data_IF_757427052113
#
_entry.id   IF_757427052113
#
_cell.length_a   1.000
_cell.length_b   1.000
_cell.length_c   1.000
_cell.angle_alpha   90.00
_cell.angle_beta   90.00
_cell.angle_gamma   90.00
#
_symmetry.space_group_name_H-M   'P 1'
#
loop_
_entity.id
_entity.type
_entity.pdbx_description
1 polymer ?
#
# COMPACT_ATOMS: atom_id res chain seq x y z
N UNK A 1 -41.55 9.14 39.87
CA UNK A 1 -40.40 8.36 39.85
C UNK A 1 -39.38 7.47 38.88
N UNK A 2 -39.23 8.11 37.82
CA UNK A 2 -38.27 7.85 36.44
C UNK A 2 -37.09 7.65 37.31
N UNK A 3 -36.29 6.57 36.37
CA UNK A 3 -34.56 6.30 36.62
C UNK A 3 -34.32 6.73 35.42
N UNK A 4 -32.93 7.69 35.82
CA UNK A 4 -32.27 8.42 35.63
C UNK A 4 -31.64 7.86 34.15
N UNK A 5 -31.94 8.25 32.95
CA UNK A 5 -31.02 7.50 31.95
C UNK A 5 -29.22 8.36 32.00
N UNK A 6 -28.25 7.52 32.73
CA UNK A 6 -26.75 7.60 32.90
C UNK A 6 -26.13 7.57 31.84
N UNK A 7 -26.17 8.71 31.35
CA UNK A 7 -24.91 8.61 30.36
C UNK A 7 -24.08 7.96 30.19
N UNK A 8 -23.94 7.21 29.06
CA UNK A 8 -22.53 6.19 29.11
C UNK A 8 -22.02 6.89 28.14
N UNK A 9 -20.75 7.11 28.12
CA UNK A 9 -19.33 7.54 27.64
C UNK A 9 -19.31 6.65 26.74
N UNK A 10 -19.26 7.01 25.03
CA UNK A 10 -19.17 6.33 23.68
C UNK A 10 -17.63 5.60 23.81
N UNK A 11 -17.49 4.62 23.82
CA UNK A 11 -15.77 3.73 24.33
C UNK A 11 -15.48 3.47 22.92
N UNK A 12 -16.37 3.98 21.78
CA UNK A 12 -15.39 4.15 20.34
C UNK A 12 -14.54 4.68 19.95
N UNK A 13 -13.81 5.56 21.01
CA UNK A 13 -12.88 7.09 20.56
C UNK A 13 -11.56 6.73 21.60
N UNK A 14 -11.40 6.13 22.17
CA UNK A 14 -10.44 5.75 23.49
C UNK A 14 -8.97 4.85 22.65
N UNK A 15 -8.88 4.50 21.55
CA UNK A 15 -7.73 3.66 21.31
C UNK A 15 -7.17 3.87 19.82
N UNK A 16 -7.20 4.97 19.39
CA UNK A 16 -6.31 5.72 18.20
C UNK A 16 -5.25 6.48 18.56
N UNK A 17 -4.77 5.81 19.04
CA UNK A 17 -2.90 6.67 18.85
C UNK A 17 -2.84 6.04 17.64
N UNK A 18 -2.79 7.16 16.93
CA UNK A 18 -2.78 7.10 15.26
C UNK A 18 -1.22 5.95 15.10
N UNK A 19 -1.52 5.15 14.18
CA UNK A 19 -0.56 4.04 13.09
C UNK A 19 0.50 5.30 12.65
N UNK A 20 1.35 5.33 12.90
CA UNK A 20 2.71 6.56 12.47
C UNK A 20 3.17 5.51 11.23
N UNK A 21 2.62 5.79 10.37
CA UNK A 21 3.32 5.01 8.71
C UNK A 21 4.24 5.57 8.87
N UNK A 22 5.44 4.69 7.58
CA UNK A 22 6.91 5.40 6.97
C UNK A 22 6.65 6.65 6.57
N UNK A 23 7.14 8.06 6.63
CA UNK A 23 7.46 9.20 6.06
C UNK A 23 8.16 9.37 4.29
N UNK A 24 7.70 10.07 3.90
CA UNK A 24 8.39 10.58 2.90
C UNK A 24 10.02 10.91 3.66
N UNK A 25 11.18 10.32 2.54
CA UNK A 25 12.70 10.11 3.07
C UNK A 25 13.05 9.23 3.98
N UNK A 26 11.93 8.42 4.01
CA UNK A 26 12.50 6.98 4.84
C UNK A 26 12.75 5.84 3.67
N UNK A 27 14.14 5.46 4.74
CA UNK A 27 14.24 3.94 3.33
C UNK A 27 13.44 3.22 3.79
N UNK A 28 12.40 2.72 2.52
CA UNK A 28 11.46 1.20 2.31
C UNK A 28 12.37 0.46 2.78
N UNK A 29 11.69 -1.03 3.98
CA UNK A 29 11.92 -2.07 4.55
C UNK A 29 11.93 -2.93 3.59
N UNK A 30 13.11 -3.79 2.90
CA UNK A 30 13.00 -4.69 2.09
C UNK A 30 12.07 -5.80 2.63
N UNK A 31 11.44 -6.53 1.63
CA UNK A 31 10.54 -7.64 2.27
C UNK A 31 10.55 -8.83 0.87
N UNK A 32 10.51 -10.21 1.15
CA UNK A 32 10.07 -10.90 0.50
C UNK A 32 8.93 -11.83 1.00
N UNK A 33 7.94 -11.93 -0.02
CA UNK A 33 6.60 -12.52 0.17
C UNK A 33 5.98 -13.18 -0.75
N UNK A 34 5.55 -14.39 -0.60
CA UNK A 34 4.33 -15.05 -1.64
C UNK A 34 3.59 -13.96 -2.19
N UNK A 35 3.49 -14.01 -3.53
CA UNK A 35 2.48 -13.54 -4.64
C UNK A 35 1.77 -15.00 -5.07
N UNK A 36 2.60 -16.03 -5.38
CA UNK A 36 1.57 -17.73 -5.18
C UNK A 36 2.28 -18.62 -4.30
N UNK A 37 1.92 -19.74 -4.83
CA UNK A 37 2.70 -21.16 -3.84
C UNK A 37 4.18 -21.43 -4.32
N UNK A 38 4.73 -21.16 -5.46
CA UNK A 38 5.75 -20.87 -5.84
C UNK A 38 6.59 -19.82 -5.91
N UNK A 39 6.04 -18.94 -5.94
CA UNK A 39 6.55 -17.56 -6.26
C UNK A 39 6.49 -16.21 -5.32
N UNK A 40 7.43 -16.03 -5.43
CA UNK A 40 7.92 -15.11 -4.46
C UNK A 40 8.46 -13.24 -4.49
N UNK A 41 8.00 -12.27 -4.68
CA UNK A 41 8.35 -11.22 -5.16
C UNK A 41 8.94 -10.27 -3.67
N UNK A 42 9.96 -9.86 -4.36
CA UNK A 42 10.60 -8.80 -3.21
C UNK A 42 10.66 -7.40 -3.53
N UNK A 43 11.31 -6.55 -2.82
CA UNK A 43 10.88 -4.77 -3.06
C UNK A 43 12.42 -4.75 -3.86
N UNK A 44 13.30 -5.33 -3.60
CA UNK A 44 14.70 -5.46 -4.48
C UNK A 44 14.46 -6.33 -5.83
N UNK A 45 13.00 -6.53 -6.34
CA UNK A 45 13.07 -6.78 -7.84
C UNK A 45 12.79 -5.70 -8.52
N UNK A 46 12.60 -4.54 -8.14
CA UNK A 46 11.74 -3.29 -8.51
C UNK A 46 13.02 -2.40 -8.63
N UNK A 47 13.85 -2.20 -8.12
CA UNK A 47 15.49 -1.79 -8.21
C UNK A 47 15.50 -1.02 -9.56
N UNK A 48 15.52 0.52 -9.62
CA UNK A 48 15.28 1.38 -10.90
C UNK A 48 13.84 1.57 -11.04
N UNK A 49 12.68 0.86 -10.76
CA UNK A 49 11.47 1.02 -10.89
C UNK A 49 11.18 1.97 -9.87
N UNK A 50 10.28 2.67 -9.71
CA UNK A 50 9.08 3.52 -8.91
C UNK A 50 7.97 1.62 -8.27
N UNK A 51 7.71 1.92 -7.36
CA UNK A 51 6.72 0.76 -6.99
C UNK A 51 5.47 2.04 -5.91
N UNK A 52 4.39 1.34 -6.47
CA UNK A 52 2.98 1.95 -5.42
C UNK A 52 2.78 0.43 -4.77
N UNK A 53 3.54 0.77 -3.39
CA UNK A 53 3.18 0.02 -2.50
C UNK A 53 1.60 0.41 -1.45
N UNK A 54 0.73 -0.71 -1.90
CA UNK A 54 -0.85 -0.39 -0.96
C UNK A 54 -1.04 -1.83 -0.07
N UNK A 55 -1.11 -1.54 1.13
CA UNK A 55 -1.68 -2.29 2.43
C UNK A 55 -2.72 -1.70 2.36
N UNK A 56 -3.75 -3.20 2.75
CA UNK A 56 -5.11 -2.63 2.38
C UNK A 56 -5.39 -4.27 3.81
N UNK A 57 -7.00 -3.58 4.53
CA UNK A 57 -6.96 -4.57 5.45
C UNK A 57 -7.06 -6.55 5.40
N UNK A 58 -8.04 -6.77 4.32
CA UNK A 58 -8.40 -7.87 3.92
C UNK A 58 -9.01 -8.06 2.66
N UNK A 59 -8.52 -9.56 1.91
CA UNK A 59 -9.40 -9.48 0.87
C UNK A 59 -10.89 -9.88 1.05
N UNK A 60 -12.17 -9.55 -0.44
CA UNK A 60 -12.93 -10.05 0.01
C UNK A 60 -14.11 -8.40 0.86
N UNK A 61 -13.31 -8.10 1.32
CA UNK A 61 -14.20 -6.38 1.88
C UNK A 61 -14.34 -5.88 0.94
N UNK A 62 -15.84 -5.26 1.20
CA UNK A 62 -16.16 -4.20 0.22
C UNK A 62 -15.33 -2.87 -0.53
N UNK A 63 -15.01 -2.33 0.93
CA UNK A 63 -14.05 -1.32 0.73
C UNK A 63 -12.74 -1.74 -0.12
N UNK A 64 -11.95 -2.65 0.18
CA UNK A 64 -10.74 -3.42 -0.19
C UNK A 64 -11.26 -3.81 -1.81
N UNK A 65 -12.26 -4.08 -2.01
CA UNK A 65 -12.44 -4.68 -3.31
C UNK A 65 -13.16 -3.50 -4.38
N UNK A 66 -13.29 -2.32 -3.75
CA UNK A 66 -13.31 -1.19 -4.82
C UNK A 66 -12.06 -0.69 -5.11
N UNK A 67 -11.26 -0.40 -4.30
CA UNK A 67 -9.88 0.00 -3.59
C UNK A 67 -8.77 -0.56 -4.93
N UNK A 68 -9.39 -2.15 -5.24
CA UNK A 68 -8.07 -3.12 -5.90
C UNK A 68 -8.72 -2.92 -7.49
N UNK A 69 -9.74 -2.88 -7.24
CA UNK A 69 -10.88 -2.15 -8.80
C UNK A 69 -10.42 -1.16 -9.54
N UNK A 70 -10.62 0.16 -8.43
CA UNK A 70 -10.24 1.31 -9.38
C UNK A 70 -8.47 1.10 -9.16
N UNK A 71 -7.55 0.56 -8.42
CA UNK A 71 -6.70 0.66 -8.94
C UNK A 71 -6.14 -0.35 -10.14
N UNK A 72 -7.13 -1.47 -11.08
CA UNK A 72 -6.71 -2.47 -11.48
C UNK A 72 -7.31 -1.61 -12.71
N UNK A 73 -8.33 -0.73 -12.95
CA UNK A 73 -8.41 0.63 -14.11
C UNK A 73 -7.16 1.33 -14.28
N UNK A 74 -6.26 2.20 -12.94
CA UNK A 74 -5.91 2.97 -13.56
C UNK A 74 -4.38 2.84 -13.47
N UNK A 75 -4.14 0.77 -13.05
CA UNK A 75 -3.18 0.53 -13.37
C UNK A 75 -2.46 1.03 -15.06
N UNK A 76 -2.80 1.12 -15.96
CA UNK A 76 -1.80 1.74 -17.23
C UNK A 76 -1.29 3.30 -16.88
N UNK A 77 -1.76 4.02 -15.88
CA UNK A 77 -1.15 5.21 -16.14
C UNK A 77 -0.18 5.05 -14.61
N UNK A 78 -0.09 4.02 -13.90
CA UNK A 78 0.90 4.25 -12.72
C UNK A 78 2.07 3.59 -13.78
N UNK A 79 1.97 2.21 -14.87
CA UNK A 79 3.12 1.50 -15.91
C UNK A 79 3.58 2.81 -16.81
N UNK A 80 2.66 3.99 -17.02
CA UNK A 80 3.26 4.73 -18.01
C UNK A 80 3.75 6.00 -17.43
N UNK A 81 3.69 5.88 -15.70
CA UNK A 81 4.72 6.94 -15.04
C UNK A 81 6.23 6.01 -14.89
N UNK A 82 6.37 4.74 -15.23
CA UNK A 82 7.44 3.83 -14.35
C UNK A 82 6.80 3.01 -13.63
N UNK A 83 6.11 2.46 -12.57
CA UNK A 83 5.16 2.34 -11.38
C UNK A 83 5.00 0.94 -11.51
N UNK A 84 5.26 -0.21 -10.57
CA UNK A 84 4.73 -1.48 -10.79
C UNK A 84 3.71 -1.38 -9.42
N UNK A 85 2.34 -1.85 -8.92
CA UNK A 85 1.43 -1.90 -8.34
C UNK A 85 2.01 -3.34 -7.49
N UNK A 86 1.82 -2.49 -6.25
CA UNK A 86 1.73 -4.27 -5.39
C UNK A 86 0.79 -4.35 -4.34
N UNK A 87 -0.04 -5.18 -4.17
CA UNK A 87 -1.49 -5.04 -3.02
C UNK A 87 -0.60 -6.28 -2.04
N UNK A 88 -0.18 -5.66 -0.44
CA UNK A 88 -0.16 -6.52 0.43
C UNK A 88 -1.14 -6.63 1.52
N UNK A 89 -1.51 -7.56 1.99
CA UNK A 89 -2.36 -8.12 3.12
C UNK A 89 -1.65 -9.48 4.27
N UNK A 90 -2.60 -9.05 5.09
CA UNK A 90 -1.98 -10.47 5.81
C UNK A 90 -3.36 -11.82 5.64
N UNK A 91 -3.46 -12.08 4.22
CA UNK A 91 -4.58 -12.92 4.19
C UNK A 91 -3.31 -13.96 3.56
N UNK A 92 -3.84 -15.02 3.48
CA UNK A 92 -3.10 -16.16 2.34
C UNK A 92 -2.81 -16.08 1.22
N UNK A 93 -1.63 -16.89 0.15
CA UNK A 93 -1.71 -16.81 -1.15
C UNK A 93 -3.36 -17.47 -1.54
N UNK A 94 -3.68 -18.47 -1.73
CA UNK A 94 -4.86 -19.27 -1.88
C UNK A 94 -5.85 -18.22 -1.34
N UNK A 95 -6.60 -17.41 -0.80
CA UNK A 95 -6.97 -16.16 -0.96
C UNK A 95 -7.08 -14.68 -1.60
N UNK A 96 -5.28 -14.68 -1.86
CA UNK A 96 -4.90 -13.84 -2.73
C UNK A 96 -5.81 -14.44 -3.88
N UNK A 97 -4.90 -15.52 -4.75
CA UNK A 97 -5.18 -16.24 -5.85
C UNK A 97 -7.01 -16.00 -6.54
N UNK A 98 -7.59 -16.78 -5.79
CA UNK A 98 -8.93 -16.67 -5.67
C UNK A 98 -9.75 -15.21 -5.81
N UNK A 99 -9.14 -13.67 -4.95
CA UNK A 99 -9.56 -12.90 -5.01
C UNK A 99 -9.22 -12.46 -6.46
N UNK A 100 -8.29 -12.08 -6.60
CA UNK A 100 -7.32 -11.65 -7.95
C UNK A 100 -7.88 -11.80 -8.77
N UNK A 101 -8.30 -13.58 -8.86
CA UNK A 101 -9.11 -14.34 -10.42
C UNK A 101 -10.51 -13.99 -10.38
N UNK A 102 -11.25 -13.80 -9.02
CA UNK A 102 -12.46 -12.93 -9.41
C UNK A 102 -12.56 -12.07 -9.42
N UNK A 103 -12.22 -11.11 -9.44
CA UNK A 103 -11.78 -9.90 -9.68
C UNK A 103 -11.30 -9.12 -10.66
N UNK A 104 -10.41 -9.94 -11.52
CA UNK A 104 -9.60 -10.11 -13.00
C UNK A 104 -8.10 -8.83 -12.36
N UNK A 105 -6.85 -8.87 -11.05
CA UNK A 105 -6.55 -8.16 -11.02
C UNK A 105 -5.24 -8.24 -11.93
N UNK A 106 -4.57 -7.39 -12.18
CA UNK A 106 -3.43 -7.76 -13.31
C UNK A 106 -2.01 -7.13 -12.53
N UNK A 107 -2.28 -7.14 -11.35
CA UNK A 107 -1.31 -6.51 -10.37
C UNK A 107 -0.95 -7.83 -9.29
N UNK A 108 0.32 -7.89 -8.43
CA UNK A 108 0.23 -9.35 -7.90
C UNK A 108 0.14 -8.97 -5.82
N UNK A 109 -0.96 -9.44 -5.59
CA UNK A 109 -0.90 -9.48 -3.78
C UNK A 109 -0.04 -10.75 -3.71
N UNK A 110 0.37 -9.71 -2.21
CA UNK A 110 1.49 -10.26 -1.67
C UNK A 110 0.84 -10.83 -0.24
N UNK A 111 1.12 -12.11 0.22
CA UNK A 111 0.63 -12.67 1.76
C UNK A 111 1.90 -12.09 2.56
N UNK A 112 1.45 -11.31 3.73
CA UNK A 112 2.48 -10.85 4.64
C UNK A 112 1.60 -12.16 6.19
N UNK A 113 1.49 -13.57 5.54
CA UNK A 113 0.40 -14.01 6.23
C UNK A 113 1.52 -14.73 7.76
N UNK A 114 2.65 -15.06 7.50
CA UNK A 114 3.42 -15.58 8.61
C UNK A 114 5.03 -15.23 8.22
N UNK A 115 5.57 -14.81 9.03
CA UNK A 115 5.22 -14.64 10.70
C UNK A 115 3.88 -13.16 10.08
N UNK A 116 2.94 -13.65 10.82
CA UNK A 116 1.53 -12.53 10.72
C UNK A 116 2.06 -10.42 10.39
N UNK A 117 1.74 -10.14 9.51
CA UNK A 117 2.29 -8.92 9.70
C UNK A 117 3.32 -8.28 9.69
N UNK A 118 4.18 -8.89 10.19
CA UNK A 118 5.60 -8.59 10.03
C UNK A 118 6.13 -7.61 8.84
N UNK A 119 5.79 -7.60 7.29
CA UNK A 119 6.10 -6.24 6.86
C UNK A 119 5.29 -4.98 6.46
N UNK A 120 4.08 -5.49 7.09
CA UNK A 120 3.03 -4.28 7.65
C UNK A 120 3.75 -3.44 8.73
N UNK A 121 4.06 -4.52 9.73
CA UNK A 121 4.59 -3.39 10.61
C UNK A 121 6.07 -3.07 10.71
N UNK A 122 6.82 -3.16 9.80
CA UNK A 122 8.23 -2.71 9.60
C UNK A 122 8.12 -1.18 8.54
N UNK A 123 6.60 -1.61 8.13
CA UNK A 123 5.95 -0.05 7.53
C UNK A 123 4.67 0.82 8.55
N UNK A 124 4.93 0.52 9.83
CA UNK A 124 3.97 1.12 10.64
C UNK A 124 2.12 0.92 10.07
N UNK A 125 2.49 -0.18 9.36
CA UNK A 125 1.07 -0.16 8.85
C UNK A 125 -0.08 -1.24 9.48
N UNK A 126 0.33 -1.87 10.39
CA UNK A 126 -0.47 -2.95 11.22
C UNK A 126 -1.15 -2.48 12.19
N UNK A 127 -2.77 -3.32 11.97
CA UNK A 127 -3.24 -3.14 13.69
C UNK A 127 -3.53 -4.18 14.53
N UNK A 128 -2.79 -3.97 15.55
CA UNK A 128 -2.80 -5.26 16.65
C UNK A 128 -3.79 -6.19 16.67
N UNK A 129 -5.14 -4.77 17.63
CA UNK A 129 -6.33 -5.25 18.14
C UNK A 129 -6.82 -6.23 16.79
N UNK A 130 -6.87 -5.82 15.41
CA UNK A 130 -7.81 -6.30 14.08
C UNK A 130 -7.33 -7.71 13.93
N UNK A 131 -5.68 -7.54 14.39
CA UNK A 131 -4.87 -8.64 13.42
C UNK A 131 -4.91 -8.22 11.40
N UNK A 132 -5.08 -6.66 11.64
CA UNK A 132 -4.95 -6.59 9.85
C UNK A 132 -4.07 -5.49 9.60
N UNK A 133 -3.83 -5.82 8.32
CA UNK A 133 -3.27 -4.24 7.69
C UNK A 133 -4.18 -3.23 8.16
N UNK A 134 -3.29 -1.63 7.86
CA UNK A 134 -3.82 -0.65 7.75
C UNK A 134 -4.18 -0.28 6.25
N UNK A 135 -4.99 1.11 6.34
CA UNK A 135 -4.80 1.10 4.74
C UNK A 135 -4.04 2.26 4.35
N UNK A 136 -3.04 1.54 3.68
CA UNK A 136 -1.73 2.91 3.94
C UNK A 136 -1.09 2.60 2.22
N UNK A 137 -0.63 3.52 1.55
CA UNK A 137 0.09 3.28 0.82
C UNK A 137 1.63 4.22 0.77
N UNK A 138 2.17 3.71 -0.18
CA UNK A 138 3.84 4.22 -0.03
C UNK A 138 3.56 4.25 -1.75
N UNK A 139 4.57 5.37 -1.75
CA UNK A 139 5.04 5.51 -3.34
C UNK A 139 6.40 5.52 -3.18
N UNK A 140 7.30 4.70 -3.31
CA UNK A 140 9.10 3.89 -3.41
C UNK A 140 9.50 4.35 -4.87
N UNK A 141 10.64 5.11 -4.65
CA UNK A 141 11.71 5.15 -6.03
C UNK A 141 12.06 4.15 -6.17
N UNK A 142 13.29 4.49 -7.24
CA UNK A 142 13.70 3.25 -7.98
C UNK A 142 15.30 3.08 -7.14
N UNK A 143 15.82 3.78 -6.16
CA UNK A 143 16.29 3.42 -5.08
C UNK A 143 15.74 3.26 -3.73
N UNK A 144 14.36 3.00 -3.62
CA UNK A 144 14.02 2.14 -2.29
C UNK A 144 13.53 2.99 -1.52
N UNK A 145 13.72 4.74 -1.80
CA UNK A 145 13.08 5.65 -1.00
C UNK A 145 11.88 6.13 -0.92
N UNK A 146 11.22 6.22 0.43
CA UNK A 146 9.50 6.49 0.12
C UNK A 146 9.68 7.97 0.13
N UNK A 147 8.92 8.24 -1.46
CA UNK A 147 8.84 9.54 -1.69
C UNK A 147 7.09 10.31 -1.11
N UNK A 148 6.43 9.46 -1.21
CA UNK A 148 4.94 9.98 -0.42
C UNK A 148 4.31 8.38 0.33
N UNK A 149 3.79 8.96 0.94
CA UNK A 149 2.79 8.12 1.96
C UNK A 149 1.62 8.19 2.64
N UNK A 150 0.81 8.03 2.33
CA UNK A 150 -0.87 8.18 2.82
C UNK A 150 -1.71 6.88 3.81
N UNK A 151 -1.91 7.43 5.06
CA UNK A 151 -2.73 6.42 5.95
C UNK A 151 -4.22 6.95 5.72
N UNK A 152 -5.14 6.16 5.15
CA UNK A 152 -6.21 6.04 4.92
C UNK A 152 -7.36 5.36 5.79
N UNK A 153 -8.08 6.26 6.72
CA UNK A 153 -9.72 5.32 7.71
C UNK A 153 -9.98 4.21 6.83
N UNK A 154 -9.80 2.86 7.75
CA UNK A 154 -10.08 1.60 7.30
C UNK A 154 -11.23 1.77 6.53
N UNK A 155 -12.31 2.41 7.00
CA UNK A 155 -13.58 2.13 5.63
C UNK A 155 -13.73 3.46 4.59
N UNK A 156 -12.58 3.70 4.05
CA UNK A 156 -12.61 4.81 3.09
C UNK A 156 -11.42 4.83 2.06
N UNK A 157 -11.83 4.46 0.61
CA UNK A 157 -11.23 4.39 -0.61
C UNK A 157 -10.26 5.18 -0.37
N UNK A 158 -9.17 5.28 -0.41
CA UNK A 158 -7.84 6.49 -0.42
C UNK A 158 -8.19 7.01 -1.86
N UNK A 159 -8.89 6.76 -2.74
CA UNK A 159 -8.81 7.05 -4.74
C UNK A 159 -7.29 6.68 -4.86
N UNK A 160 -6.87 7.35 -6.15
CA UNK A 160 -5.69 7.08 -6.84
C UNK A 160 -4.93 8.43 -7.08
N UNK A 161 -5.45 9.53 -6.91
CA UNK A 161 -5.06 10.98 -7.00
C UNK A 161 -4.00 11.28 -6.66
N UNK A 162 -3.56 10.91 -5.37
CA UNK A 162 -2.38 11.45 -4.37
C UNK A 162 -1.37 10.47 -5.00
N UNK A 163 -1.41 9.33 -5.09
CA UNK A 163 -0.65 8.22 -5.86
C UNK A 163 0.11 8.99 -7.27
N UNK A 164 -1.00 9.11 -8.32
CA UNK A 164 -0.83 9.99 -9.54
C UNK A 164 0.14 10.96 -9.12
N UNK A 165 -0.20 11.85 -8.59
CA UNK A 165 0.44 13.56 -8.44
C UNK A 165 1.99 12.81 -7.63
N UNK A 166 1.95 12.18 -6.94
CA UNK A 166 3.50 11.21 -6.11
C UNK A 166 4.47 10.81 -7.39
N UNK A 167 3.85 10.14 -7.69
CA UNK A 167 4.30 9.39 -9.67
C UNK A 167 5.13 10.62 -10.79
N UNK A 168 4.03 11.26 -10.55
CA UNK A 168 4.23 12.42 -11.87
C UNK A 168 5.53 13.12 -11.22
N UNK A 169 5.24 14.05 -9.85
CA UNK A 169 6.40 14.58 -9.56
C UNK A 169 7.82 13.63 -9.75
N UNK A 170 7.92 12.53 -9.27
CA UNK A 170 9.08 11.73 -9.56
C UNK A 170 9.23 11.65 -10.54
N UNK A 171 8.72 11.32 -11.85
CA UNK A 171 8.77 11.14 -13.40
C UNK A 171 9.29 12.54 -13.71
N UNK A 172 8.76 14.00 -13.51
CA UNK A 172 9.15 14.78 -13.56
C UNK A 172 10.67 15.13 -13.09
N UNK A 173 10.96 14.53 -12.03
CA UNK A 173 12.66 14.72 -11.84
C UNK A 173 13.69 14.01 -12.41
N UNK A 174 13.16 12.69 -12.32
CA UNK A 174 14.33 12.10 -13.29
C UNK A 174 14.27 12.54 -14.96
N UNK A 175 13.45 13.39 -15.71
CA UNK A 175 13.51 14.10 -16.55
C UNK A 175 14.74 14.76 -16.67
N UNK A 176 14.43 15.84 -15.55
CA UNK A 176 15.61 17.22 -15.00
C UNK A 176 17.37 16.76 -15.14
N UNK A 177 17.28 15.41 -14.69
CA UNK A 177 18.90 14.85 -14.37
C UNK A 177 19.50 13.98 -15.81
N UNK A 178 19.00 13.99 -16.87
CA UNK A 178 19.26 12.93 -18.32
C UNK A 178 19.63 14.70 -19.36
N UNK A 179 18.85 16.21 -18.60
CA UNK A 179 19.02 17.23 -19.82
C UNK A 179 20.53 17.76 -19.31
N UNK A 180 21.36 17.44 -18.32
CA UNK A 180 22.39 17.96 -17.93
C UNK A 180 24.13 17.80 -17.87
N UNK A 181 23.95 16.21 -18.75
CA UNK A 181 25.53 15.82 -19.35
C UNK A 181 25.22 15.71 -20.63
N UNK A 182 25.67 17.02 -21.21
CA UNK A 182 25.86 16.93 -22.50
C UNK A 182 26.77 18.41 -22.86
N UNK A 183 27.81 18.49 -22.70
CA UNK A 183 28.95 18.87 -23.61
C UNK A 183 30.36 19.50 -23.18
N UNK A 184 30.83 18.78 -23.69
CA UNK A 184 32.70 18.70 -23.48
C UNK A 184 32.84 19.64 -24.79
N UNK A 185 33.65 21.17 -25.32
CA UNK A 185 34.20 21.64 -26.00
C UNK A 185 35.51 20.90 -26.15
#
# INVERSE_FOLDING_TARGET
MTPDTADRPDATNANHRGAQILGAGAQAPNFSLHSTPDQRVSLEDFRGQAVVLAFYPADWSPVCGDQMALYNQVLPEFRRLGAELIGVSVDGVWCHTAFAGARNLHFPLLADFEPKGAVARSYGAYRDAEGVTERALFVIDGDGVIRWSHLSPIGVNPGADGILEALEGLHQHAGHTTAGAGAPS
#
